data_IF_063531723245
#
_entry.id   IF_063531723245
#
_cell.length_a   1.000
_cell.length_b   1.000
_cell.length_c   1.000
_cell.angle_alpha   90.00
_cell.angle_beta   90.00
_cell.angle_gamma   90.00
#
_symmetry.space_group_name_H-M   'P 1'
#
loop_
_entity.id
_entity.type
_entity.pdbx_description
1 polymer ?
#
# COMPACT_ATOMS: atom_id res chain seq x y z
N UNK A 1 -12.83 1.95 9.62
CA UNK A 1 -11.31 2.79 9.27
C UNK A 1 -10.65 1.26 8.91
N UNK A 2 -10.07 1.37 7.89
CA UNK A 2 -9.51 0.12 7.10
C UNK A 2 -8.41 0.04 7.60
N UNK A 3 -7.75 -1.21 7.96
CA UNK A 3 -6.30 -2.01 8.53
C UNK A 3 -5.61 -2.28 7.18
N UNK A 4 -4.16 -2.04 8.06
CA UNK A 4 -2.85 -2.35 7.27
C UNK A 4 -3.28 -3.90 6.87
N UNK A 5 -3.65 -4.66 7.16
CA UNK A 5 -4.22 -6.26 6.84
C UNK A 5 -5.05 -6.21 5.80
N UNK A 6 -6.23 -5.38 5.89
CA UNK A 6 -7.25 -5.28 4.24
C UNK A 6 -6.82 -4.64 3.52
N UNK A 7 -5.80 -3.92 3.78
CA UNK A 7 -4.83 -2.87 2.75
C UNK A 7 -4.05 -4.13 1.41
N UNK A 8 -3.24 -5.07 2.55
CA UNK A 8 -2.49 -5.81 2.19
C UNK A 8 -3.49 -6.72 1.19
N UNK A 9 -4.51 -6.92 1.27
CA UNK A 9 -5.57 -8.39 0.85
C UNK A 9 -5.71 -7.55 -0.77
N UNK A 10 -5.88 -5.95 -0.59
CA UNK A 10 -6.43 -5.26 -1.77
C UNK A 10 -5.07 -5.71 -3.14
N UNK A 11 -3.83 -5.81 -2.46
CA UNK A 11 -2.50 -5.66 -3.07
C UNK A 11 -1.59 -7.34 -3.00
N UNK A 12 -2.07 -8.12 -2.67
CA UNK A 12 -1.76 -9.70 -2.46
C UNK A 12 -2.24 -10.44 -4.28
N UNK A 13 -2.81 -10.35 -4.31
CA UNK A 13 -3.48 -10.65 -6.12
C UNK A 13 -2.53 -10.15 -6.83
N UNK A 14 -2.72 -8.78 -6.86
CA UNK A 14 -1.85 -8.34 -8.29
C UNK A 14 -0.58 -8.52 -8.29
N UNK A 15 0.19 -8.10 -6.75
CA UNK A 15 1.63 -8.39 -6.61
C UNK A 15 2.07 -9.90 -7.56
N UNK A 16 1.54 -11.06 -6.04
CA UNK A 16 1.39 -12.35 -6.60
C UNK A 16 1.20 -12.92 -8.39
N UNK A 17 0.49 -12.12 -9.15
CA UNK A 17 -0.06 -12.42 -10.99
C UNK A 17 1.12 -11.77 -11.55
N UNK A 18 1.56 -10.64 -10.66
CA UNK A 18 2.90 -9.61 -12.31
C UNK A 18 1.83 -9.33 -12.97
N UNK A 19 0.59 -8.87 -12.85
CA UNK A 19 -0.17 -8.92 -14.17
C UNK A 19 -0.05 -6.98 -14.55
N UNK A 20 0.44 -6.39 -15.59
CA UNK A 20 0.15 -5.21 -15.88
C UNK A 20 -1.61 -4.65 -15.65
N UNK A 21 -2.74 -5.45 -15.52
CA UNK A 21 -3.82 -4.93 -15.07
C UNK A 21 -4.21 -5.00 -13.84
N UNK A 22 -3.05 -5.66 -12.93
CA UNK A 22 -3.07 -5.51 -11.43
C UNK A 22 -2.63 -4.43 -10.83
N UNK A 23 -2.08 -3.46 -11.54
CA UNK A 23 -1.43 -2.18 -11.18
C UNK A 23 -2.17 -1.16 -11.44
N UNK A 24 -3.24 -1.66 -12.25
CA UNK A 24 -4.37 -0.29 -12.68
C UNK A 24 -5.26 -0.48 -11.37
N UNK A 25 -6.29 -1.99 -11.13
CA UNK A 25 -6.49 -2.10 -9.58
C UNK A 25 -5.70 -1.64 -9.04
N UNK A 26 -4.94 -1.63 -8.42
CA UNK A 26 -4.13 -1.18 -6.96
C UNK A 26 -3.75 -0.04 -7.37
N UNK A 27 -4.04 1.05 -8.30
CA UNK A 27 -4.28 2.39 -7.95
C UNK A 27 -5.50 2.70 -7.20
N UNK A 28 -6.14 2.57 -7.37
CA UNK A 28 -7.79 2.90 -6.67
C UNK A 28 -7.75 2.38 -4.86
N UNK A 29 -7.05 1.40 -5.13
CA UNK A 29 -6.91 0.44 -3.56
C UNK A 29 -6.14 1.59 -2.65
N UNK A 30 -5.05 2.47 -3.67
CA UNK A 30 -3.60 3.11 -2.61
C UNK A 30 -4.36 4.42 -2.35
N UNK A 31 -5.29 4.91 -3.51
CA UNK A 31 -5.76 5.93 -2.92
C UNK A 31 -6.96 6.33 -2.16
N UNK A 32 -7.57 5.14 -1.91
CA UNK A 32 -8.59 4.80 -0.67
C UNK A 32 -7.72 4.07 0.53
N UNK A 33 -6.41 3.82 0.15
CA UNK A 33 -5.28 3.62 1.44
C UNK A 33 -4.96 5.21 1.76
N UNK A 34 -4.59 5.83 0.98
CA UNK A 34 -3.84 7.39 1.66
C UNK A 34 -4.87 7.95 1.71
N UNK A 35 -6.10 7.90 1.35
CA UNK A 35 -7.42 8.81 2.19
C UNK A 35 -7.40 8.12 3.50
N UNK A 36 -7.78 6.73 3.79
CA UNK A 36 -7.85 6.18 5.17
C UNK A 36 -6.46 6.81 5.90
N UNK A 37 -5.47 6.69 5.24
CA UNK A 37 -4.18 7.12 6.42
C UNK A 37 -4.09 8.52 7.02
N UNK A 38 -4.60 9.32 6.01
CA UNK A 38 -4.55 11.03 6.31
C UNK A 38 -5.17 11.77 7.53
N UNK A 39 -6.43 10.48 7.73
CA UNK A 39 -7.24 9.97 8.98
C UNK A 39 -6.95 9.17 10.52
N UNK A 40 -5.67 8.50 10.36
CA UNK A 40 -5.21 7.62 11.23
C UNK A 40 -4.49 8.31 12.43
N UNK A 41 -4.98 7.20 13.66
CA UNK A 41 -4.83 8.13 14.70
C UNK A 41 -2.97 8.05 15.32
N UNK A 42 -2.85 7.42 14.90
CA UNK A 42 -1.20 7.23 14.83
C UNK A 42 -0.14 8.33 14.32
N UNK A 43 -0.63 8.26 12.89
CA UNK A 43 -0.45 9.67 12.02
C UNK A 43 0.33 8.75 10.36
N UNK A 44 0.11 8.86 9.99
CA UNK A 44 0.40 8.76 8.46
C UNK A 44 1.85 8.00 8.11
N UNK A 45 2.61 8.46 8.91
CA UNK A 45 4.60 7.13 8.83
C UNK A 45 4.31 6.52 9.69
N UNK A 46 3.43 6.15 10.99
CA UNK A 46 3.34 4.69 11.84
C UNK A 46 3.03 3.71 11.24
N UNK A 47 1.74 4.12 10.02
CA UNK A 47 0.53 3.61 9.33
C UNK A 47 1.51 2.96 8.14
N UNK A 48 2.85 3.64 7.62
CA UNK A 48 3.39 3.43 6.53
C UNK A 48 4.41 2.23 7.25
N UNK A 49 4.96 2.34 8.17
CA UNK A 49 5.91 1.38 8.55
C UNK A 49 5.23 -0.14 9.35
N UNK A 50 3.34 0.47 9.34
CA UNK A 50 3.11 -0.98 9.54
C UNK A 50 2.88 -1.84 8.50
N UNK A 51 3.09 -1.42 7.18
CA UNK A 51 2.58 -1.96 6.10
C UNK A 51 3.99 -2.48 5.25
N UNK A 52 5.02 -1.57 5.58
CA UNK A 52 6.14 -2.15 5.42
C UNK A 52 6.53 -3.54 5.79
N UNK A 53 6.24 -3.48 7.37
CA UNK A 53 6.57 -4.61 8.40
C UNK A 53 5.60 -5.79 7.72
N UNK A 54 4.26 -5.56 7.40
CA UNK A 54 4.08 -6.58 7.06
C UNK A 54 4.20 -6.84 5.66
N UNK A 55 4.47 -5.76 4.56
CA UNK A 55 4.74 -6.36 3.72
C UNK A 55 6.14 -7.50 3.52
N UNK A 56 6.85 -7.35 4.75
CA UNK A 56 8.06 -7.82 4.60
C UNK A 56 7.67 -9.53 4.95
N UNK A 57 6.64 -9.48 6.20
CA UNK A 57 6.02 -10.74 6.47
C UNK A 57 6.01 -11.89 5.82
N UNK A 58 5.28 -10.84 4.66
CA UNK A 58 4.35 -11.97 3.73
C UNK A 58 5.30 -12.65 2.60
N UNK A 59 6.79 -11.62 2.62
CA UNK A 59 7.53 -11.68 1.39
C UNK A 59 7.11 -11.29 -0.70
N UNK A 60 6.52 -10.38 -0.41
CA UNK A 60 6.13 -9.18 -1.29
C UNK A 60 7.03 -9.03 -1.41
N UNK A 61 8.10 -9.75 -2.72
CA UNK A 61 9.14 -9.11 -3.33
C UNK A 61 8.92 -9.40 -5.06
N UNK A 62 9.38 -8.24 -5.54
CA UNK A 62 9.21 -8.47 -7.14
C UNK A 62 8.90 -6.80 -7.60
N UNK A 63 9.64 -6.56 -8.90
CA UNK A 63 9.18 -5.64 -9.19
C UNK A 63 7.63 -4.80 -8.90
N UNK A 64 6.80 -5.56 -9.38
CA UNK A 64 5.30 -5.32 -9.39
C UNK A 64 5.21 -4.24 -7.49
N UNK A 65 5.57 -5.39 -6.79
CA UNK A 65 5.68 -4.82 -5.46
C UNK A 65 6.38 -3.79 -5.05
N UNK A 66 7.49 -3.95 -5.14
CA UNK A 66 8.40 -2.33 -5.26
C UNK A 66 8.05 -1.26 -6.26
N UNK A 67 7.00 -1.50 -7.35
CA UNK A 67 6.39 -0.16 -7.55
C UNK A 67 5.13 0.38 -6.85
N UNK A 68 4.63 -0.71 -6.68
CA UNK A 68 3.37 -0.71 -5.81
C UNK A 68 3.39 0.57 -3.85
N UNK A 69 4.52 -0.16 -3.57
CA UNK A 69 5.10 0.29 -2.41
C UNK A 69 5.80 1.96 -2.28
N UNK A 70 6.42 2.09 -3.95
CA UNK A 70 6.88 2.99 -4.18
C UNK A 70 5.34 4.10 -4.40
N UNK A 71 4.98 3.67 -5.01
CA UNK A 71 4.09 4.69 -5.69
C UNK A 71 2.77 5.23 -3.74
N UNK A 72 2.74 4.54 -2.95
CA UNK A 72 2.23 4.10 -1.89
C UNK A 72 3.07 5.63 -1.16
N UNK A 73 3.99 5.24 -0.92
CA UNK A 73 5.32 6.10 -0.26
C UNK A 73 5.27 7.48 -0.95
N UNK A 74 5.30 8.00 -2.32
CA UNK A 74 5.16 9.25 -2.94
C UNK A 74 3.80 9.76 -3.04
N UNK A 75 2.67 8.93 -2.72
CA UNK A 75 1.39 9.43 -2.37
C UNK A 75 1.31 10.04 -0.97
N UNK A 76 1.60 9.27 0.20
CA UNK A 76 1.86 9.68 1.07
C UNK A 76 2.49 10.61 2.01
N UNK A 77 4.06 11.12 1.17
CA UNK A 77 4.81 11.90 1.41
C UNK A 77 4.24 13.28 0.41
N UNK A 78 3.51 13.13 -0.49
CA UNK A 78 2.76 14.33 -1.89
C UNK A 78 1.33 15.16 -0.55
N UNK A 79 0.98 13.84 -0.17
CA UNK A 79 0.03 14.52 0.62
C UNK A 79 0.33 15.51 2.31
N UNK A 80 0.92 15.57 2.40
CA UNK A 80 2.00 16.37 2.84
C UNK A 80 1.47 16.65 4.64
N UNK A 81 1.29 15.77 5.10
CA UNK A 81 0.86 15.27 7.04
C UNK A 81 2.15 15.72 7.18
#
# INVERSE_FOLDING_TARGET
MMSSADCLALFVTPVLTESASALALARSAIEEFVASYAHAPTGALAALHELEAAWIERNLDGATADSILADIRLRISTAGI
#
